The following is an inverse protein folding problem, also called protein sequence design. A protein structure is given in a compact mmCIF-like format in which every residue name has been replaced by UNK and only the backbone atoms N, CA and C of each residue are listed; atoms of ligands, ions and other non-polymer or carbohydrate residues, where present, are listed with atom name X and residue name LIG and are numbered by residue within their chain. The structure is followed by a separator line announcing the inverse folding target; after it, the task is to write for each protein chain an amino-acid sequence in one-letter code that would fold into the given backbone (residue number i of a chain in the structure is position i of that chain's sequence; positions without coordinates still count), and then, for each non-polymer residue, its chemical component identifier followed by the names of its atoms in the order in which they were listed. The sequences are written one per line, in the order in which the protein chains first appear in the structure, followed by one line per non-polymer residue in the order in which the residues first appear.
data_IF_779760000426
#
_entry.id   IF_779760000426
#
_cell.length_a   1.000
_cell.length_b   1.000
_cell.length_c   1.000
_cell.angle_alpha   90.00
_cell.angle_beta   90.00
_cell.angle_gamma   90.00
#
_symmetry.space_group_name_H-M   'P 1'
#
loop_
_entity.id
_entity.type
_entity.pdbx_description
1 polymer ?
#
# COMPACT_ATOMS: atom_id res chain seq x y z
N UNK A 1 21.14 19.97 -1.56
CA UNK A 1 20.35 19.65 -2.43
C UNK A 1 19.15 18.76 -2.31
N UNK A 2 17.96 19.11 -2.60
CA UNK A 2 17.17 17.76 -2.08
C UNK A 2 15.96 17.79 -3.27
N UNK A 3 15.30 16.73 -3.68
CA UNK A 3 14.51 16.53 -5.62
C UNK A 3 15.72 16.30 -6.23
N UNK A 4 15.80 15.18 -6.08
CA UNK A 4 16.10 14.18 -7.29
C UNK A 4 15.03 13.28 -8.38
N UNK A 5 14.94 13.35 -9.64
CA UNK A 5 14.18 13.01 -10.27
C UNK A 5 14.44 11.51 -10.72
N UNK A 6 13.38 10.39 -10.69
CA UNK A 6 14.07 9.11 -11.49
C UNK A 6 12.68 8.94 -12.67
N UNK A 7 12.80 9.24 -13.79
CA UNK A 7 12.05 8.92 -14.58
C UNK A 7 12.36 8.35 -16.12
N UNK A 8 11.00 7.78 -16.25
CA UNK A 8 11.36 7.42 -17.84
C UNK A 8 11.70 8.01 -19.41
N UNK A 9 12.37 7.56 -20.05
CA UNK A 9 13.49 8.44 -20.96
C UNK A 9 12.78 8.96 -21.42
N UNK A 10 11.47 9.19 -21.79
CA UNK A 10 10.67 9.94 -22.46
C UNK A 10 10.02 11.34 -21.97
N UNK A 11 10.10 11.16 -20.78
CA UNK A 11 8.98 11.79 -19.51
C UNK A 11 8.94 12.94 -20.57
N UNK A 12 7.49 13.40 -19.85
CA UNK A 12 6.42 13.27 -19.12
C UNK A 12 5.44 12.27 -20.45
N UNK A 13 6.14 11.65 -21.55
CA UNK A 13 5.15 10.89 -22.65
C UNK A 13 5.88 9.50 -22.31
N UNK A 14 4.81 8.51 -22.21
CA UNK A 14 5.12 7.38 -22.38
C UNK A 14 5.69 6.34 -22.85
N UNK A 15 6.72 5.52 -22.77
CA UNK A 15 7.30 4.13 -23.08
C UNK A 15 6.50 3.15 -23.55
N UNK A 16 7.01 2.39 -25.02
CA UNK A 16 6.24 1.20 -25.03
C UNK A 16 7.37 0.32 -24.97
N UNK A 17 8.82 0.55 -24.92
CA UNK A 17 9.38 -0.56 -24.99
C UNK A 17 10.01 -0.93 -23.70
N UNK A 18 10.19 -2.71 -24.11
CA UNK A 18 10.60 -3.00 -22.84
C UNK A 18 12.54 -2.35 -22.43
N UNK A 19 12.81 -2.51 -20.96
CA UNK A 19 14.26 -2.14 -20.63
C UNK A 19 14.29 -2.25 -19.01
N UNK A 20 15.69 -2.07 -18.78
CA UNK A 20 15.94 -2.03 -17.12
C UNK A 20 16.66 -0.43 -17.08
N UNK A 21 16.07 -0.03 -16.40
CA UNK A 21 16.16 1.16 -15.60
C UNK A 21 16.76 0.93 -13.89
N UNK A 22 18.18 1.66 -13.79
CA UNK A 22 18.17 1.82 -12.18
C UNK A 22 18.73 2.70 -11.81
N UNK A 23 18.24 3.33 -10.58
CA UNK A 23 18.22 4.35 -9.96
C UNK A 23 19.27 4.09 -8.63
N UNK A 24 20.52 4.44 -8.36
CA UNK A 24 21.46 4.32 -7.29
C UNK A 24 21.34 5.48 -6.22
N UNK A 25 20.56 5.90 -4.91
CA UNK A 25 20.54 6.60 -4.05
C UNK A 25 21.63 6.14 -3.21
N UNK A 26 22.36 7.60 -2.98
CA UNK A 26 23.69 7.42 -1.88
C UNK A 26 22.80 8.72 -0.85
N UNK A 27 23.21 8.13 0.11
CA UNK A 27 23.31 9.34 1.57
C UNK A 27 23.86 10.56 0.83
N UNK A 28 23.17 11.99 1.20
CA UNK A 28 24.43 13.22 0.28
C UNK A 28 25.45 13.61 1.88
N UNK A 29 24.68 13.11 2.45
CA UNK A 29 25.93 13.35 4.06
C UNK A 29 25.33 12.51 4.77
N UNK A 30 26.15 12.39 6.18
CA UNK A 30 26.16 11.24 7.27
C UNK A 30 24.91 11.54 7.98
N UNK A 31 24.72 13.20 7.98
CA UNK A 31 22.89 13.55 8.89
C UNK A 31 21.62 12.76 8.05
N UNK A 32 21.93 11.87 7.04
CA UNK A 32 20.67 11.62 6.40
C UNK A 32 20.35 9.97 6.77
N UNK A 33 19.30 9.61 7.19
CA UNK A 33 18.57 8.57 8.17
C UNK A 33 17.36 7.83 7.01
N UNK A 34 16.87 8.92 5.88
CA UNK A 34 15.97 7.82 5.56
C UNK A 34 15.61 8.99 4.14
N UNK A 35 15.11 8.01 2.94
CA UNK A 35 14.49 8.50 1.88
C UNK A 35 12.83 8.22 2.11
N UNK A 36 12.18 9.65 1.28
CA UNK A 36 10.81 9.72 0.70
C UNK A 36 10.76 9.27 -0.69
N UNK A 37 10.18 8.59 -0.74
CA UNK A 37 10.24 8.32 -2.89
C UNK A 37 8.75 8.39 -3.29
N UNK A 38 8.18 9.59 -3.79
CA UNK A 38 6.73 9.74 -4.32
C UNK A 38 6.44 9.65 -5.43
N UNK A 39 5.54 9.00 -5.85
CA UNK A 39 5.16 8.35 -7.02
C UNK A 39 4.55 9.22 -7.89
N UNK A 40 4.90 10.29 -8.39
CA UNK A 40 3.86 11.42 -9.54
C UNK A 40 3.93 11.10 -10.52
N UNK A 41 4.53 9.68 -11.35
CA UNK A 41 3.63 9.34 -11.75
C UNK A 41 4.33 7.64 -12.01
N UNK A 42 3.44 6.99 -11.80
CA UNK A 42 3.44 5.52 -12.00
C UNK A 42 2.35 4.59 -12.64
N UNK A 43 2.80 4.48 -13.83
CA UNK A 43 2.11 3.38 -14.95
C UNK A 43 2.82 2.31 -15.29
N UNK A 44 2.50 1.46 -14.86
CA UNK A 44 3.41 0.28 -15.19
C UNK A 44 1.87 -0.98 -15.56
N UNK A 45 2.52 -1.93 -16.51
CA UNK A 45 2.17 -2.86 -16.75
C UNK A 45 1.27 -3.54 -15.47
N UNK A 46 -0.36 -4.25 -15.40
CA UNK A 46 -0.85 -4.53 -14.39
C UNK A 46 0.14 -6.01 -14.22
N UNK A 47 -0.37 -6.45 -12.91
CA UNK A 47 0.30 -8.02 -12.83
C UNK A 47 -0.45 -9.06 -13.63
N UNK A 48 -0.25 -10.12 -13.37
CA UNK A 48 -0.68 -11.20 -13.62
C UNK A 48 -1.77 -11.52 -12.73
N UNK A 49 -2.97 -12.71 -13.41
CA UNK A 49 -4.53 -12.59 -12.42
C UNK A 49 -4.05 -13.24 -11.25
N UNK A 50 -2.49 -13.49 -10.50
CA UNK A 50 -2.36 -13.73 -8.97
C UNK A 50 -1.76 -12.86 -8.78
N UNK A 51 -1.48 -11.53 -8.87
CA UNK A 51 -0.96 -10.90 -8.53
C UNK A 51 0.59 -10.53 -8.50
N UNK A 52 1.29 -11.01 -9.45
CA UNK A 52 2.44 -11.26 -9.91
C UNK A 52 3.16 -9.74 -10.95
N UNK A 53 3.74 -9.29 -10.45
CA UNK A 53 4.32 -8.39 -11.56
C UNK A 53 5.53 -8.92 -12.37
N UNK A 54 5.15 -10.06 -12.86
CA UNK A 54 5.78 -9.93 -13.73
C UNK A 54 6.22 -9.91 -15.05
N UNK A 55 5.43 -8.75 -15.90
CA UNK A 55 5.77 -8.24 -17.25
C UNK A 55 6.22 -6.62 -16.74
N UNK A 56 5.83 -6.15 -15.89
CA UNK A 56 6.65 -4.84 -15.39
C UNK A 56 6.75 -4.84 -14.18
N UNK A 57 7.77 -4.37 -13.30
CA UNK A 57 8.18 -4.34 -11.78
C UNK A 57 8.76 -2.92 -11.92
N UNK A 58 8.43 -2.87 -10.53
CA UNK A 58 9.29 -1.73 -9.53
C UNK A 58 9.68 -2.22 -8.45
N UNK A 59 11.19 -2.60 -8.07
CA UNK A 59 11.96 -3.27 -7.25
C UNK A 59 13.23 -2.69 -6.32
N UNK A 60 13.32 -2.09 -5.04
CA UNK A 60 13.68 -1.62 -4.38
C UNK A 60 14.14 -2.19 -3.26
N UNK A 61 15.47 -2.21 -3.23
CA UNK A 61 16.70 -2.93 -2.50
C UNK A 61 17.99 -1.54 -1.84
N UNK A 62 18.29 -2.53 -0.78
CA UNK A 62 19.58 -1.82 -0.29
C UNK A 62 19.15 -1.07 1.14
N UNK A 63 17.57 -0.82 1.07
CA UNK A 63 17.52 0.07 2.90
C UNK A 63 17.03 -0.93 3.72
N UNK A 64 17.05 -0.56 4.62
CA UNK A 64 17.01 -0.92 6.44
C UNK A 64 15.67 -1.46 6.45
N UNK A 65 14.82 -1.63 5.30
CA UNK A 65 12.98 -2.89 5.33
C UNK A 65 12.95 -2.98 4.11
N UNK A 66 12.14 -4.21 4.09
CA UNK A 66 11.58 -4.75 2.41
C UNK A 66 10.35 -4.21 2.19
N UNK A 67 10.61 -3.68 0.74
CA UNK A 67 10.21 -3.00 -0.39
C UNK A 67 9.28 -4.37 -1.11
N UNK A 68 8.06 -4.19 -0.97
CA UNK A 68 6.95 -5.38 -2.06
C UNK A 68 7.43 -5.18 -3.69
N UNK A 69 7.34 -6.14 -4.55
CA UNK A 69 7.69 -5.78 -5.77
C UNK A 69 6.55 -4.76 -6.47
N UNK A 70 6.47 -3.63 -7.12
CA UNK A 70 4.96 -2.97 -7.43
C UNK A 70 5.08 -2.82 -8.72
N UNK A 71 3.88 -2.87 -9.24
CA UNK A 71 3.33 -2.73 -10.76
C UNK A 71 2.04 -1.78 -10.73
N UNK A 72 1.91 -2.21 -12.07
CA UNK A 72 0.18 -1.65 -12.21
C UNK A 72 0.07 -0.01 -11.88
N UNK A 73 -0.86 0.72 -11.59
CA UNK A 73 -0.86 1.95 -11.56
C UNK A 73 -0.48 2.50 -9.84
N UNK A 74 0.14 3.37 -9.36
CA UNK A 74 1.05 3.81 -7.89
C UNK A 74 1.16 5.29 -8.08
N UNK A 75 0.05 6.09 -8.86
CA UNK A 75 0.56 7.62 -9.26
C UNK A 75 -0.16 8.24 -7.73
N UNK A 76 0.38 8.98 -7.46
CA UNK A 76 0.15 9.60 -6.04
C UNK A 76 0.27 9.09 -4.30
N UNK A 77 0.82 7.60 -4.62
CA UNK A 77 1.55 7.10 -3.87
C UNK A 77 2.60 7.67 -3.23
N UNK A 78 3.36 7.29 -1.85
CA UNK A 78 4.37 7.42 -1.43
C UNK A 78 4.84 5.73 -0.75
N UNK A 79 6.25 6.08 -0.63
CA UNK A 79 6.95 5.24 0.76
C UNK A 79 8.20 5.79 1.32
N UNK A 80 8.60 5.24 2.25
CA UNK A 80 9.55 5.58 3.37
C UNK A 80 11.05 4.80 3.56
N UNK A 81 12.00 5.00 3.12
CA UNK A 81 12.86 4.07 3.73
C UNK A 81 14.54 4.06 4.58
N UNK A 82 14.38 3.48 5.41
CA UNK A 82 15.47 4.43 6.20
C UNK A 82 16.53 3.63 5.12
N UNK A 83 17.58 4.39 4.99
CA UNK A 83 19.55 3.81 4.98
C UNK A 83 20.09 2.83 6.24
N UNK A 84 20.33 1.65 5.33
CA UNK A 84 21.79 0.56 6.58
C UNK A 84 22.74 1.08 6.57
N UNK A 85 22.94 1.82 7.60
CA UNK A 85 24.40 2.36 7.57
C UNK A 85 24.48 3.18 6.73
N UNK A 86 25.69 3.25 5.31
CA UNK A 86 26.09 3.71 4.82
C UNK A 86 25.84 3.13 3.27
N UNK A 87 25.35 1.80 3.03
CA UNK A 87 24.29 0.96 2.08
C UNK A 87 23.85 1.69 1.14
N UNK A 88 23.88 1.28 -0.27
CA UNK A 88 23.09 2.59 -1.11
C UNK A 88 21.54 1.78 -1.29
N UNK A 89 20.71 2.52 -1.58
CA UNK A 89 19.50 1.70 -1.83
C UNK A 89 19.59 2.09 -3.46
N UNK A 90 18.80 0.88 -4.35
CA UNK A 90 18.85 0.94 -5.74
C UNK A 90 17.35 0.92 -5.84
N UNK A 91 16.81 1.29 -6.87
CA UNK A 91 15.16 1.62 -7.26
C UNK A 91 15.66 0.36 -8.91
N UNK A 92 14.82 -0.20 -9.10
CA UNK A 92 15.25 -0.63 -10.32
C UNK A 92 13.67 -0.93 -11.06
N UNK A 93 12.81 -0.41 -12.18
CA UNK A 93 12.19 -0.31 -13.28
C UNK A 93 12.61 -1.37 -14.13
N UNK A 94 11.78 -2.17 -14.22
CA UNK A 94 11.57 -3.09 -15.43
C UNK A 94 10.59 -3.32 -16.23
N UNK A 95 10.95 -3.71 -17.67
CA UNK A 95 9.87 -3.49 -18.30
C UNK A 95 9.56 -4.94 -19.62
N UNK A 96 8.92 -5.26 -19.68
CA UNK A 96 8.53 -6.34 -20.42
C UNK A 96 8.79 -6.01 -22.28
N UNK A 97 9.65 -5.94 -23.06
CA UNK A 97 9.25 -6.03 -24.50
C UNK A 97 8.29 -6.63 -25.27
N UNK A 98 7.50 -5.98 -26.05
CA UNK A 98 6.45 -6.42 -26.78
C UNK A 98 5.11 -6.14 -26.13
N UNK A 99 4.88 -5.52 -25.21
CA UNK A 99 3.43 -5.26 -24.60
C UNK A 99 3.30 -3.83 -25.21
N UNK A 100 2.03 -3.66 -25.47
CA UNK A 100 1.14 -2.57 -26.07
C UNK A 100 0.59 -1.55 -24.63
N UNK A 101 1.28 -1.50 -23.75
CA UNK A 101 0.90 -0.70 -22.50
C UNK A 101 1.81 0.64 -22.72
N UNK A 102 1.14 1.49 -22.45
CA UNK A 102 1.88 2.92 -22.38
C UNK A 102 2.54 3.05 -21.26
N UNK A 103 3.69 2.77 -20.27
CA UNK A 103 4.45 3.12 -19.56
C UNK A 103 4.79 4.14 -19.14
N UNK A 104 4.59 4.79 -17.93
CA UNK A 104 4.81 6.07 -17.71
C UNK A 104 5.24 6.37 -16.00
N UNK A 105 6.28 6.63 -15.72
CA UNK A 105 6.83 6.93 -14.79
C UNK A 105 7.71 8.14 -13.91
N UNK A 106 7.61 9.40 -12.69
CA UNK A 106 8.53 9.91 -12.20
C UNK A 106 8.13 9.97 -10.62
N UNK A 107 9.48 8.94 -10.42
CA UNK A 107 9.40 9.43 -8.94
C UNK A 107 10.46 10.28 -8.47
N UNK A 108 10.22 11.07 -7.12
CA UNK A 108 10.85 12.00 -6.60
C UNK A 108 11.48 11.55 -5.21
N UNK A 109 12.59 11.74 -5.54
CA UNK A 109 13.51 10.83 -4.48
C UNK A 109 13.87 12.56 -3.71
N UNK A 110 13.67 12.28 -2.50
CA UNK A 110 13.85 13.43 -1.24
C UNK A 110 14.35 12.42 -0.10
N UNK A 111 15.93 13.50 0.32
CA UNK A 111 16.32 12.33 1.59
C UNK A 111 16.15 13.34 2.98
N UNK A 112 15.83 12.42 3.53
CA UNK A 112 15.23 13.08 5.11
C UNK A 112 16.27 12.83 6.10
N UNK A 113 16.62 14.34 7.20
CA UNK A 113 17.66 13.98 8.08
C UNK A 113 17.25 13.32 8.54
N UNK A 114 17.87 12.56 10.05
CA UNK A 114 18.14 12.05 11.04
C UNK A 114 17.35 12.78 11.99
N UNK A 115 17.48 14.06 12.69
CA UNK A 115 16.62 14.43 12.94
C UNK A 115 15.08 15.57 12.48
N UNK A 116 14.89 15.10 11.60
CA UNK A 116 14.19 15.61 10.93
C UNK A 116 12.21 15.55 11.35
N UNK A 117 11.57 16.32 11.46
CA UNK A 117 10.16 15.83 12.26
C UNK A 117 9.28 15.03 11.18
N UNK A 118 9.67 14.88 10.10
CA UNK A 118 9.04 14.41 8.99
C UNK A 118 9.19 12.78 8.69
N UNK A 119 10.62 12.85 9.18
CA UNK A 119 10.94 10.99 9.47
C UNK A 119 9.93 10.63 9.68
N UNK A 120 9.32 9.15 8.73
CA UNK A 120 8.94 8.20 9.18
C UNK A 120 9.14 7.24 10.14
N UNK A 121 8.14 6.63 11.12
CA UNK A 121 8.93 5.69 12.05
C UNK A 121 9.28 4.57 11.41
N UNK A 122 10.52 3.88 12.36
CA UNK A 122 11.07 2.53 11.16
C UNK A 122 9.82 1.59 11.47
N UNK A 123 9.62 1.04 10.11
CA UNK A 123 8.44 -0.14 10.43
C UNK A 123 7.46 0.04 9.10
N UNK A 124 7.44 2.03 9.15
CA UNK A 124 6.42 2.62 8.40
C UNK A 124 6.58 2.40 6.82
N UNK A 125 6.51 1.51 5.75
CA UNK A 125 6.37 2.02 4.66
C UNK A 125 5.94 3.19 3.98
N UNK A 126 4.32 3.02 4.58
CA UNK A 126 3.94 4.69 4.25
C UNK A 126 3.50 5.11 5.25
N UNK A 127 3.61 6.53 5.48
CA UNK A 127 3.75 7.33 6.64
C UNK A 127 2.72 8.59 6.20
N UNK A 128 1.72 9.16 6.82
CA UNK A 128 0.46 10.35 6.74
C UNK A 128 0.51 11.30 7.87
N UNK A 129 0.67 12.19 7.91
CA UNK A 129 0.63 13.30 8.98
C UNK A 129 -0.41 14.33 9.10
N UNK A 130 -1.48 13.87 8.85
CA UNK A 130 -2.71 14.52 8.27
C UNK A 130 -3.56 13.77 9.76
N UNK A 131 -4.58 14.61 10.07
CA UNK A 131 -5.51 14.24 10.70
C UNK A 131 -6.75 13.29 10.74
N UNK A 132 -7.08 13.81 8.93
CA UNK A 132 -7.39 12.95 8.24
C UNK A 132 -6.98 12.58 7.01
N UNK A 133 -6.85 11.75 6.49
CA UNK A 133 -6.62 11.51 4.67
C UNK A 133 -7.43 10.05 4.10
N UNK A 134 -6.81 9.23 2.69
CA UNK A 134 -7.08 8.66 2.65
C UNK A 134 -6.02 7.33 2.55
N UNK A 135 -5.73 6.34 2.46
CA UNK A 135 -5.08 5.42 2.22
C UNK A 135 -5.25 4.40 1.03
N UNK A 136 -3.80 3.93 0.62
CA UNK A 136 -4.39 2.83 -1.08
C UNK A 136 -3.50 1.83 -0.48
N UNK A 137 -3.76 0.74 -0.71
CA UNK A 137 -2.72 -0.58 -1.73
C UNK A 137 -2.50 -0.58 -3.00
N UNK A 138 -0.58 -0.69 -2.88
CA UNK A 138 -0.15 -0.60 -4.10
C UNK A 138 -1.38 -1.06 -4.97
N UNK A 139 -1.34 -0.59 -6.57
CA UNK A 139 -1.83 -0.87 -7.37
C UNK A 139 -3.67 -0.50 -7.59
N UNK A 140 -3.82 -0.21 -6.46
CA UNK A 140 -5.13 -0.05 -5.94
C UNK A 140 -6.48 0.35 -7.60
N UNK A 141 -7.50 -0.21 -7.56
CA UNK A 141 -8.16 0.18 -8.72
C UNK A 141 -9.71 0.38 -8.42
N UNK A 142 -10.88 0.45 -9.29
CA UNK A 142 -12.09 0.58 -9.21
C UNK A 142 -12.47 -0.19 -10.25
N UNK A 143 -11.86 -1.11 -10.82
CA UNK A 143 -11.85 -2.30 -11.90
C UNK A 143 -11.11 -2.76 -12.25
N UNK A 144 -11.72 -4.31 -12.32
CA UNK A 144 -10.62 -5.80 -12.98
C UNK A 144 -10.40 -5.05 -14.12
N UNK A 145 -9.00 -5.46 -14.72
CA UNK A 145 -8.88 -5.65 -16.09
C UNK A 145 -8.86 -6.77 -16.62
N UNK A 146 -8.83 -7.31 -18.02
CA UNK A 146 -8.32 -8.44 -18.78
C UNK A 146 -6.73 -8.60 -19.09
N UNK A 147 -5.99 -9.83 -18.57
CA UNK A 147 -4.63 -9.69 -18.50
C UNK A 147 -4.54 -9.69 -20.01
N UNK A 148 -3.48 -9.02 -20.69
CA UNK A 148 -3.11 -8.89 -22.15
C UNK A 148 -2.59 -10.16 -22.45
N UNK A 149 -1.82 -10.72 -21.49
CA UNK A 149 -1.14 -11.93 -21.79
C UNK A 149 -1.79 -13.04 -21.84
N UNK A 150 -2.78 -13.61 -20.47
CA UNK A 150 -2.90 -14.96 -20.49
C UNK A 150 -4.41 -14.55 -20.57
N UNK A 151 -5.44 -13.29 -21.31
CA UNK A 151 -6.78 -13.33 -21.60
C UNK A 151 -7.93 -13.67 -20.34
N UNK A 152 -7.36 -13.97 -19.34
CA UNK A 152 -7.63 -14.26 -18.22
C UNK A 152 -8.46 -12.59 -17.31
N UNK A 153 -9.17 -13.14 -16.36
CA UNK A 153 -9.70 -11.80 -15.06
C UNK A 153 -8.53 -11.74 -14.97
N UNK A 154 -8.10 -10.33 -15.01
CA UNK A 154 -6.60 -9.89 -13.99
C UNK A 154 -7.08 -9.64 -12.55
N UNK A 155 -6.11 -9.18 -11.72
CA UNK A 155 -6.31 -8.81 -10.16
C UNK A 155 -5.72 -6.98 -10.22
N UNK A 156 -6.19 -6.66 -9.18
CA UNK A 156 -5.07 -5.28 -8.58
C UNK A 156 -4.64 -5.57 -7.71
N UNK A 157 -4.87 -6.72 -6.94
CA UNK A 157 -4.11 -7.23 -5.47
C UNK A 157 -2.83 -7.45 -6.00
N UNK A 158 -1.89 -6.65 -5.13
CA UNK A 158 -0.13 -8.17 -5.21
C UNK A 158 -0.14 -8.78 -4.53
N UNK A 159 0.71 -9.75 -4.60
CA UNK A 159 1.13 -10.86 -4.11
C UNK A 159 2.20 -10.46 -2.91
N UNK A 160 2.25 -11.42 -2.10
CA UNK A 160 3.65 -11.37 -1.01
C UNK A 160 3.92 -10.09 -0.66
N UNK A 161 2.78 -9.28 -0.48
CA UNK A 161 2.99 -7.76 0.27
C UNK A 161 3.09 -8.22 2.55
N UNK A 162 3.98 -7.38 2.72
CA UNK A 162 3.64 -7.32 3.79
C UNK A 162 4.28 -5.56 4.77
N UNK A 163 3.64 -5.13 4.61
CA UNK A 163 3.60 -3.85 4.99
C UNK A 163 3.20 -3.04 5.86
N UNK A 164 3.84 -1.71 7.14
CA UNK A 164 3.10 -0.74 7.86
C UNK A 164 2.60 0.49 6.90
N UNK A 165 0.77 0.65 7.03
CA UNK A 165 0.84 1.86 6.56
C UNK A 165 0.79 2.60 8.12
N UNK A 166 1.50 3.92 8.36
CA UNK A 166 1.16 4.51 9.70
C UNK A 166 0.26 5.91 9.67
N UNK A 167 0.19 6.32 11.04
CA UNK A 167 -0.45 7.73 10.57
C UNK A 167 0.09 8.50 12.02
N UNK A 168 0.71 9.42 11.76
CA UNK A 168 1.03 9.86 12.73
C UNK A 168 -0.07 10.61 13.96
N UNK A 169 0.35 10.08 15.18
CA UNK A 169 -0.81 10.77 16.08
C UNK A 169 -0.18 12.44 16.32
N UNK A 170 -1.97 13.25 16.11
CA UNK A 170 -1.96 15.01 16.25
C UNK A 170 -2.37 15.13 18.08
N UNK A 171 -1.60 16.01 18.36
CA UNK A 171 -1.60 16.15 20.06
C UNK A 171 -3.08 15.96 20.30
N UNK A 172 -3.57 15.67 21.06
CA UNK A 172 -5.35 15.34 21.55
C UNK A 172 -5.77 14.70 21.19
N UNK A 173 -5.19 13.75 20.25
CA UNK A 173 -6.18 13.07 18.99
C UNK A 173 -5.80 11.54 19.99
N UNK A 174 -7.18 10.81 20.59
CA UNK A 174 -6.90 9.43 20.97
C UNK A 174 -7.24 8.04 20.47
N UNK A 175 -8.28 8.29 19.12
CA UNK A 175 -7.78 6.87 18.47
C UNK A 175 -8.45 7.60 17.27
N UNK A 176 -8.17 6.27 16.10
CA UNK A 176 -8.01 6.07 14.58
C UNK A 176 -9.61 5.70 14.86
N UNK A 177 -9.96 6.30 13.39
CA UNK A 177 -11.15 5.83 12.54
C UNK A 177 -11.20 5.38 11.03
N UNK A 178 -11.15 4.50 10.52
CA UNK A 178 -11.20 3.76 9.53
C UNK A 178 -12.54 3.52 8.79
N UNK A 179 -12.63 3.58 7.80
CA UNK A 179 -13.52 3.46 6.98
C UNK A 179 -13.17 3.30 5.38
N UNK A 180 -14.30 2.61 4.69
CA UNK A 180 -13.90 2.19 2.81
C UNK A 180 -14.35 3.79 2.53
N UNK A 181 -13.47 3.92 1.28
CA UNK A 181 -13.61 5.05 0.60
C UNK A 181 -15.06 5.09 -0.46
N UNK A 182 -15.60 3.63 -0.87
CA UNK A 182 -16.53 3.51 -0.93
C UNK A 182 -17.12 2.21 -1.06
N UNK A 183 -18.36 1.87 -1.38
CA UNK A 183 -19.33 0.51 -1.30
C UNK A 183 -17.87 -0.73 -1.65
N UNK A 184 -17.37 -0.59 -2.77
CA UNK A 184 -16.68 -1.22 -3.52
C UNK A 184 -15.32 -1.06 -3.70
N UNK A 185 -14.45 -0.20 -2.93
CA UNK A 185 -13.72 -0.06 -2.80
C UNK A 185 -12.45 -0.82 -1.80
N UNK A 186 -13.29 -2.10 -1.12
CA UNK A 186 -12.11 -2.96 -0.54
C UNK A 186 -12.56 -4.09 -1.06
N UNK A 187 -11.82 -4.97 -1.57
CA UNK A 187 -11.62 -6.25 -2.39
C UNK A 187 -10.38 -7.14 -2.31
N UNK A 188 -10.44 -7.57 -0.57
CA UNK A 188 -9.12 -8.48 -0.61
C UNK A 188 -9.61 -9.96 0.15
N UNK A 189 -8.83 -10.66 -0.34
CA UNK A 189 -9.34 -11.92 -0.28
C UNK A 189 -10.98 -12.44 -0.71
N UNK A 190 -11.21 -12.12 -1.26
CA UNK A 190 -12.47 -12.39 -2.29
C UNK A 190 -13.26 -12.40 -3.34
N UNK A 191 -13.71 -13.49 -3.88
CA UNK A 191 -14.47 -13.34 -5.51
C UNK A 191 -14.98 -12.00 -5.82
N UNK A 192 -14.92 -11.29 -7.10
CA UNK A 192 -15.43 -10.04 -7.25
C UNK A 192 -17.24 -10.54 -7.32
N UNK A 193 -17.18 -12.07 -7.11
CA UNK A 193 -18.73 -12.76 -8.02
C UNK A 193 -19.74 -13.65 -7.22
N UNK A 194 -19.43 -13.73 -6.95
CA UNK A 194 -20.37 -14.55 -5.60
C UNK A 194 -20.86 -14.20 -4.20
N UNK A 195 -20.65 -13.05 -3.50
CA UNK A 195 -21.86 -12.96 -1.99
C UNK A 195 -22.18 -11.29 -2.71
N UNK A 196 -23.17 -11.03 -3.00
CA UNK A 196 -24.36 -9.88 -2.88
C UNK A 196 -25.31 -10.15 -1.63
N UNK A 197 -25.32 -9.83 -0.58
CA UNK A 197 -24.52 -8.30 -0.85
C UNK A 197 -22.76 -8.39 -0.43
N UNK A 198 -22.44 -8.04 -0.23
CA UNK A 198 -21.12 -7.35 0.29
C UNK A 198 -21.05 -7.78 1.86
N UNK A 199 -19.84 -8.57 2.15
CA UNK A 199 -19.40 -9.18 3.57
C UNK A 199 -18.13 -9.06 3.66
N UNK A 200 -17.81 -8.32 4.79
CA UNK A 200 -16.54 -8.15 5.96
C UNK A 200 -16.46 -9.30 6.50
N UNK A 201 -15.29 -10.02 6.26
CA UNK A 201 -14.56 -11.14 6.83
C UNK A 201 -13.62 -11.18 8.18
N UNK A 202 -13.21 -11.85 8.71
CA UNK A 202 -12.49 -11.16 9.84
C UNK A 202 -11.70 -13.19 10.40
N UNK A 203 -10.24 -12.50 11.02
CA UNK A 203 -9.69 -13.81 11.98
C UNK A 203 -9.48 -14.92 11.04
N UNK A 204 -10.11 -15.99 10.72
CA UNK A 204 -9.62 -17.24 10.43
C UNK A 204 -10.01 -17.52 8.78
N UNK A 205 -11.05 -16.64 8.88
CA UNK A 205 -11.97 -16.18 7.27
C UNK A 205 -10.63 -15.99 6.50
N UNK A 206 -9.64 -14.71 7.30
CA UNK A 206 -8.44 -13.99 6.25
C UNK A 206 -7.32 -14.15 6.45
N UNK A 207 -7.30 -15.78 6.57
CA UNK A 207 -5.85 -16.63 6.05
C UNK A 207 -4.71 -16.50 5.19
N UNK A 208 -5.16 -15.46 3.97
CA UNK A 208 -4.42 -15.74 2.83
C UNK A 208 -3.77 -13.88 2.90
N UNK A 209 -4.71 -13.33 2.24
CA UNK A 209 -4.85 -11.68 2.51
C UNK A 209 -5.58 -10.92 3.58
N UNK A 210 -5.27 -10.10 3.80
CA UNK A 210 -5.64 -8.81 4.66
C UNK A 210 -5.45 -8.23 5.34
N UNK A 211 -5.98 -7.03 5.25
CA UNK A 211 -5.36 -5.78 6.88
C UNK A 211 -5.48 -6.24 7.62
N UNK A 212 -4.32 -5.83 8.94
CA UNK A 212 -4.78 -5.48 10.10
C UNK A 212 -4.22 -4.18 10.84
N UNK A 213 -5.74 -4.29 11.97
CA UNK A 213 -5.97 -3.09 12.54
C UNK A 213 -5.89 -3.37 13.90
N UNK A 214 -4.88 -3.42 14.26
CA UNK A 214 -4.82 -3.35 15.83
C UNK A 214 -6.01 -2.79 16.85
N UNK A 215 -6.71 -4.09 17.36
CA UNK A 215 -7.71 -4.20 18.55
C UNK A 215 -9.02 -3.05 18.49
N UNK A 216 -9.74 -3.01 17.30
CA UNK A 216 -10.43 -2.30 16.64
C UNK A 216 -11.99 -2.86 17.04
N UNK A 217 -12.71 -2.04 17.38
CA UNK A 217 -13.98 -1.74 17.36
C UNK A 217 -14.72 -1.08 16.56
N UNK A 218 -16.88 -1.64 16.41
CA UNK A 218 -16.88 -0.75 15.75
C UNK A 218 -18.10 0.49 16.22
N UNK A 219 -17.85 1.49 15.74
CA UNK A 219 -19.04 2.63 15.95
C UNK A 219 -19.12 2.68 17.36
N UNK A 220 -20.50 1.61 17.16
CA UNK A 220 -21.46 1.29 18.62
C UNK A 220 -20.53 0.97 19.97
N UNK A 221 -19.64 1.04 20.25
CA UNK A 221 -18.67 0.49 20.90
C UNK A 221 -18.38 -1.37 20.98
N UNK A 222 -18.69 -1.90 19.72
CA UNK A 222 -19.27 -3.25 20.44
C UNK A 222 -17.51 -3.69 19.53
N UNK A 223 -16.66 -4.39 20.45
CA UNK A 223 -15.23 -4.95 19.89
C UNK A 223 -15.68 -5.57 18.27
N UNK A 224 -14.50 -5.81 17.62
CA UNK A 224 -14.62 -6.64 16.12
C UNK A 224 -13.95 -7.48 16.21
N UNK A 225 -14.40 -9.07 15.62
CA UNK A 225 -14.43 -10.16 15.99
C UNK A 225 -12.80 -10.65 16.21
N UNK A 226 -12.29 -9.75 15.12
CA UNK A 226 -11.18 -9.73 15.41
C UNK A 226 -10.14 -8.28 14.16
N UNK A 227 -8.72 -8.57 14.73
CA UNK A 227 -7.82 -7.53 14.31
C UNK A 227 -7.44 -7.53 12.95
N UNK A 228 -7.75 -8.82 12.08
CA UNK A 228 -7.95 -9.31 10.69
C UNK A 228 -8.67 -9.15 9.93
N UNK A 229 -9.02 -8.22 8.90
CA UNK A 229 -10.00 -7.75 8.45
C UNK A 229 -9.76 -8.15 6.78
N UNK A 230 -10.55 -9.12 5.91
CA UNK A 230 -10.89 -9.37 4.43
C UNK A 230 -11.90 -9.32 3.84
N UNK A 231 -12.07 -9.71 2.87
CA UNK A 231 -13.36 -10.01 1.75
C UNK A 231 -13.99 -8.73 1.02
N UNK A 232 -14.95 -8.86 0.46
CA UNK A 232 -14.87 -7.78 -0.87
C UNK A 232 -16.11 -6.68 0.14
N UNK A 233 -16.03 -6.39 1.56
CA UNK A 233 -16.47 -5.24 1.86
C UNK A 233 -15.69 -4.84 3.43
N UNK A 234 -15.12 -3.14 3.79
CA UNK A 234 -14.47 -3.15 5.42
C UNK A 234 -15.67 -2.35 6.18
N UNK A 235 -15.91 -2.94 6.83
CA UNK A 235 -16.27 -1.87 8.21
C UNK A 235 -16.10 -0.92 8.44
N UNK A 236 -16.85 0.04 8.99
CA UNK A 236 -16.12 1.40 9.93
C UNK A 236 -15.55 0.72 10.96
N UNK A 237 -14.13 0.80 11.34
CA UNK A 237 -13.83 0.68 13.00
C UNK A 237 -13.03 1.74 13.53
N UNK A 238 -12.91 1.83 14.46
CA UNK A 238 -12.45 2.64 15.25
C UNK A 238 -10.97 1.70 16.75
N UNK A 239 -9.66 2.55 16.53
CA UNK A 239 -8.96 1.24 17.04
C UNK A 239 -8.64 2.55 18.16
N UNK A 240 -8.31 2.23 19.50
CA UNK A 240 -7.52 2.97 20.11
C UNK A 240 -6.08 2.46 20.50
N UNK A 241 -5.28 1.94 20.08
CA UNK A 241 -4.05 1.48 20.07
C UNK A 241 -3.40 2.35 19.61
N UNK A 242 -1.84 2.16 19.58
CA UNK A 242 -0.98 3.11 19.68
C UNK A 242 0.32 2.26 19.44
N UNK A 243 0.91 2.90 18.37
CA UNK A 243 0.63 3.72 17.09
C UNK A 243 -0.70 3.67 16.36
N UNK A 244 -1.09 4.70 15.78
CA UNK A 244 -1.79 4.27 14.53
C UNK A 244 -1.19 3.81 13.06
N UNK A 245 -1.57 2.54 13.17
CA UNK A 245 -0.90 1.62 12.38
C UNK A 245 -2.40 1.11 11.06
N UNK A 246 -1.99 0.30 9.94
CA UNK A 246 -2.67 -0.27 9.27
C UNK A 246 -1.34 -1.10 8.90
N UNK A 247 -1.65 -2.97 8.97
CA UNK A 247 -0.77 -3.50 8.37
C UNK A 247 -1.34 -4.01 7.45
N UNK A 248 -0.59 -4.12 6.13
CA UNK A 248 -1.33 -5.42 4.43
C UNK A 248 -0.36 -6.22 4.77
N UNK A 249 -1.35 -7.21 4.43
CA UNK A 249 -0.70 -8.45 4.18
C UNK A 249 -1.61 -9.70 3.30
N UNK A 250 -0.62 -10.56 2.41
CA UNK A 250 -1.11 -10.81 1.20
C UNK A 250 0.12 -12.10 0.96
N UNK A 251 -0.35 -12.75 0.21
CA UNK A 251 0.25 -14.00 -0.13
C UNK A 251 0.19 -14.59 -1.78
N UNK A 252 0.97 -15.37 -1.97
CA UNK A 252 0.63 -15.94 -3.08
C UNK A 252 -0.90 -17.18 -3.42
N UNK A 253 -1.27 -17.42 -2.50
CA UNK A 253 -2.08 -18.07 -2.40
C UNK A 253 -4.03 -17.62 -2.61
N UNK A 254 -3.89 -17.81 -3.75
CA UNK A 254 -5.39 -16.94 -4.27
C UNK A 254 -6.38 -18.13 -4.17
N UNK A 255 -6.76 -18.88 -3.34
CA UNK A 255 -7.11 -19.99 -2.87
C UNK A 255 -8.49 -19.58 -0.94
N UNK A 256 -9.25 -19.16 -1.23
CA UNK A 256 -10.07 -19.07 0.06
C UNK A 256 -10.97 -20.33 0.27
N UNK A 257 -11.52 -19.88 1.87
CA UNK A 257 -12.41 -20.68 2.05
C UNK A 257 -13.72 -20.84 1.30
N UNK A 258 -13.78 -19.42 1.00
CA UNK A 258 -15.18 -19.13 -0.10
C UNK A 258 -15.23 -19.29 -1.74
N UNK A 259 -13.60 -19.91 -2.24
CA UNK A 259 -13.42 -19.70 -3.54
C UNK A 259 -12.21 -19.66 -4.05
N UNK A 260 -12.08 -19.63 -5.58
CA UNK A 260 -10.57 -19.02 -5.99
C UNK A 260 -10.70 -17.62 -6.07
N UNK A 261 -9.69 -17.02 -5.67
CA UNK A 261 -9.73 -15.40 -4.89
C UNK A 261 -9.01 -14.76 -6.35
N UNK A 262 -9.87 -14.14 -7.21
CA UNK A 262 -10.20 -13.70 -8.88
C UNK A 262 -10.82 -11.79 -8.67
N UNK A 263 -9.34 -11.33 -9.26
CA UNK A 263 -10.54 -9.80 -9.28
C UNK A 263 -10.92 -8.90 -8.12
N UNK A 264 -9.60 -9.16 -7.19
CA UNK A 264 -9.21 -8.28 -6.48
C UNK A 264 -8.80 -6.98 -6.75
N UNK A 265 -9.55 -6.04 -6.09
CA UNK A 265 -9.11 -4.89 -6.53
C UNK A 265 -8.41 -3.97 -5.91
N UNK A 266 -7.85 -4.83 -3.95
CA UNK A 266 -6.81 -4.31 -3.33
C UNK A 266 -7.96 -3.87 -2.65
N UNK A 267 -7.33 -2.29 -1.76
CA UNK A 267 -8.01 -1.20 -0.90
C UNK A 267 -7.94 0.04 -1.13
N UNK A 268 -8.86 1.23 -0.82
CA UNK A 268 -8.90 2.75 -0.72
C UNK A 268 -9.80 2.55 0.73
N UNK A 269 -9.04 3.03 1.91
CA UNK A 269 -9.69 3.45 3.26
C UNK A 269 -9.31 4.67 3.22
N UNK A 270 -10.23 5.59 4.17
CA UNK A 270 -10.16 6.92 4.85
C UNK A 270 -9.87 6.73 6.54
N UNK A 271 -8.92 7.39 6.70
CA UNK A 271 -9.14 7.42 8.56
C UNK A 271 -9.18 8.80 8.47
N UNK A 272 -9.37 8.94 9.72
CA UNK A 272 -9.66 10.64 10.74
C UNK A 272 -9.27 10.22 12.33
N UNK A 273 -8.32 10.63 12.66
CA UNK A 273 -8.20 10.36 14.18
C UNK A 273 -9.06 11.27 14.85
N UNK A 274 -9.64 10.49 16.10
CA UNK A 274 -10.97 11.09 17.33
C UNK A 274 -10.10 11.81 18.07
N UNK A 275 -10.91 13.28 18.58
CA UNK A 275 -10.11 13.80 19.67
C UNK A 275 -10.40 13.05 21.20
N UNK A 276 -9.45 13.17 21.73
CA UNK A 276 -9.88 12.72 23.17
C UNK A 276 -11.05 13.18 24.13
N UNK A 277 -11.85 12.53 24.01
CA UNK A 277 -12.89 12.84 25.29
C UNK A 277 -12.15 13.12 26.51
N UNK A 278 -13.07 13.98 27.24
CA UNK A 278 -12.74 14.19 28.71
C UNK A 278 -13.06 13.20 29.88
N UNK A 279 -13.94 12.22 29.42
CA UNK A 279 -14.24 11.19 30.04
C UNK A 279 -13.21 9.86 29.88
N UNK A 280 -11.84 9.39 30.02
CA UNK A 280 -11.26 8.24 29.45
C UNK A 280 -11.03 7.15 30.36
N UNK A 281 -12.24 6.45 31.33
CA UNK A 281 -12.55 5.72 32.75
C UNK A 281 -12.76 4.66 31.97
N UNK A 282 -13.25 4.50 30.40
CA UNK A 282 -14.00 3.11 30.10
C UNK A 282 -13.67 2.15 29.30
N UNK A 283 -12.33 2.36 28.82
CA UNK A 283 -11.95 1.54 27.38
C UNK A 283 -10.51 1.29 27.80
N UNK A 284 -9.98 0.40 29.34
CA UNK A 284 -8.40 -0.08 29.32
C UNK A 284 -9.20 -1.39 29.53
#
# INVERSE_FOLDING_TARGET
MNNTYFSNSNFPSAVTTGGRCVMTIQKCNDDICQVRIDFLASTLAQPNPVGVCNSDSLVIVGGGGSVPTICGDNTGQHIYLDFNGNSTIEMITSTLDGLNVGRNWNYRITQIACACPTRAPSGCLMYYTSISGTVRSFNYGTTTTTNPVTNLLGTRELINENYGICVSMAPGYCSIEWSSCSANSFIVSDNEASISPPIPLFGNDCDADFVVIPNPYFPNGTRAPSDRICGNSFPTVISYSKPFVLTVVTNGNETSTLGPDVGNVGFCLNYRQILCTADSTILG
#
